data_IF_138698477631
#
_entry.id   IF_138698477631
#
_cell.length_a   1.000
_cell.length_b   1.000
_cell.length_c   1.000
_cell.angle_alpha   90.00
_cell.angle_beta   90.00
_cell.angle_gamma   90.00
#
_symmetry.space_group_name_H-M   'P 1'
#
loop_
_entity.id
_entity.type
_entity.pdbx_description
1 polymer ?
#
# COMPACT_ATOMS: atom_id res chain seq x y z
N UNK A 1 20.05 6.96 -24.71
CA UNK A 1 21.16 6.42 -23.74
C UNK A 1 21.28 6.91 -22.74
N UNK A 2 22.08 8.02 -21.79
CA UNK A 2 22.05 8.53 -20.68
C UNK A 2 21.20 8.18 -19.94
N UNK A 3 19.20 8.61 -19.89
CA UNK A 3 18.40 8.19 -19.40
C UNK A 3 18.51 6.72 -19.26
N UNK A 4 18.67 5.79 -20.15
CA UNK A 4 18.48 4.67 -19.79
C UNK A 4 19.66 4.12 -18.74
N UNK A 5 20.75 4.45 -18.95
CA UNK A 5 21.94 4.25 -18.06
C UNK A 5 21.81 4.44 -16.68
N UNK A 6 21.13 5.80 -16.11
CA UNK A 6 20.32 5.71 -14.63
C UNK A 6 20.01 4.91 -14.42
N UNK A 7 18.09 4.98 -15.18
CA UNK A 7 17.67 3.40 -14.80
C UNK A 7 18.40 2.50 -14.74
N UNK A 8 19.25 1.98 -15.28
CA UNK A 8 19.98 1.08 -14.98
C UNK A 8 21.00 1.18 -13.73
N UNK A 9 21.35 2.15 -13.74
CA UNK A 9 22.22 2.61 -12.38
C UNK A 9 21.60 2.15 -11.11
N UNK A 10 20.28 2.91 -10.96
CA UNK A 10 19.19 2.52 -9.85
C UNK A 10 18.94 1.14 -9.51
N UNK A 11 18.56 0.01 -10.68
CA UNK A 11 18.31 -1.10 -10.64
C UNK A 11 19.90 -1.36 -10.20
N UNK A 12 20.79 -1.07 -10.56
CA UNK A 12 22.04 -1.93 -10.35
C UNK A 12 22.62 -0.91 -8.93
N UNK A 13 22.59 -0.19 -8.26
CA UNK A 13 22.19 0.33 -6.92
C UNK A 13 22.15 -0.39 -5.97
N UNK A 14 20.53 -0.51 -6.55
CA UNK A 14 19.86 -1.21 -5.41
C UNK A 14 19.97 -2.87 -4.96
N UNK A 15 20.64 -3.43 -6.44
CA UNK A 15 21.49 -4.61 -6.65
C UNK A 15 23.34 -4.85 -5.71
N UNK A 16 23.08 -3.68 -5.85
CA UNK A 16 25.59 -3.57 -5.39
C UNK A 16 24.94 -3.18 -3.74
N UNK A 17 23.93 -2.43 -3.50
CA UNK A 17 24.10 -2.24 -1.84
C UNK A 17 23.45 -3.89 -0.91
N UNK A 18 23.54 -4.45 -1.76
CA UNK A 18 23.55 -6.13 -1.60
C UNK A 18 24.90 -6.60 -1.60
N UNK A 19 25.32 -6.21 -1.61
CA UNK A 19 27.07 -6.64 -1.43
C UNK A 19 27.56 -6.32 0.25
N UNK A 20 26.81 -7.24 0.99
CA UNK A 20 26.89 -7.03 2.28
C UNK A 20 28.64 -8.16 2.28
N UNK A 21 29.35 -6.88 2.74
CA UNK A 21 31.05 -7.76 3.05
C UNK A 21 30.73 -8.30 4.66
N UNK A 22 31.14 -9.55 4.17
CA UNK A 22 31.25 -10.72 5.40
C UNK A 22 32.63 -10.47 5.64
N UNK A 23 33.08 -9.67 6.88
CA UNK A 23 34.09 -10.14 7.45
C UNK A 23 34.66 -11.17 7.59
N UNK A 24 35.22 -12.37 7.38
CA UNK A 24 35.55 -13.29 7.60
C UNK A 24 35.67 -13.80 9.37
N UNK A 25 34.71 -14.43 9.61
CA UNK A 25 34.91 -15.10 10.47
C UNK A 25 35.96 -16.41 10.33
N UNK A 26 37.17 -16.76 11.00
CA UNK A 26 38.14 -17.44 10.62
C UNK A 26 37.84 -18.86 11.66
N UNK A 27 37.47 -19.53 10.51
CA UNK A 27 37.10 -21.15 11.32
C UNK A 27 38.27 -21.46 12.07
N UNK A 28 37.82 -21.83 13.22
CA UNK A 28 38.36 -22.28 14.32
C UNK A 28 38.01 -24.09 14.24
N UNK A 29 38.75 -24.78 13.91
CA UNK A 29 38.53 -26.00 14.05
C UNK A 29 38.65 -26.58 15.54
N UNK A 30 37.58 -27.59 15.41
CA UNK A 30 37.42 -28.30 16.96
C UNK A 30 38.61 -28.71 17.49
N UNK A 31 39.08 -28.26 18.58
CA UNK A 31 39.93 -29.12 19.37
C UNK A 31 39.56 -30.17 20.51
N UNK A 32 40.11 -31.16 19.78
CA UNK A 32 39.64 -32.59 20.61
C UNK A 32 40.42 -32.47 22.15
N UNK A 33 39.84 -32.47 23.21
CA UNK A 33 40.51 -33.55 24.06
C UNK A 33 39.69 -34.43 25.31
N UNK A 34 39.56 -35.43 24.60
CA UNK A 34 38.65 -36.60 25.78
C UNK A 34 39.82 -36.36 27.04
N UNK A 35 39.34 -36.54 28.44
CA UNK A 35 39.86 -37.58 29.18
C UNK A 35 39.13 -37.05 30.62
N UNK A 36 38.84 -38.39 31.19
CA UNK A 36 38.36 -38.35 32.92
C UNK A 36 37.23 -38.01 33.39
N UNK A 37 36.53 -38.95 33.66
CA UNK A 37 35.41 -39.36 34.34
C UNK A 37 35.68 -40.14 35.77
N UNK A 38 35.56 -39.62 37.14
CA UNK A 38 35.09 -40.79 37.34
C UNK A 38 33.70 -40.34 38.37
N UNK A 39 32.99 -41.87 38.50
CA UNK A 39 31.44 -41.48 39.78
C UNK A 39 32.37 -41.32 41.23
N UNK A 40 31.55 -41.08 42.12
CA UNK A 40 30.15 -41.62 42.50
C UNK A 40 29.72 -40.65 43.71
N UNK A 41 28.45 -40.54 44.46
CA UNK A 41 27.99 -41.59 45.68
C UNK A 41 26.25 -40.56 45.35
N UNK A 42 25.94 -41.60 45.92
CA UNK A 42 24.28 -41.96 45.82
C UNK A 42 23.83 -41.29 47.52
N UNK A 43 22.17 -40.51 47.48
CA UNK A 43 21.26 -41.26 48.62
C UNK A 43 19.63 -40.93 48.41
N UNK A 44 18.88 -41.67 49.00
CA UNK A 44 17.37 -41.52 48.83
C UNK A 44 17.25 -40.77 50.18
N UNK A 45 15.46 -40.27 50.43
CA UNK A 45 14.53 -40.92 50.23
C UNK A 45 13.32 -40.41 50.29
N UNK A 46 12.09 -40.90 49.97
CA UNK A 46 10.74 -40.58 50.28
C UNK A 46 9.87 -39.12 50.43
N UNK A 47 8.90 -39.05 50.20
CA UNK A 47 7.60 -40.23 50.12
C UNK A 47 6.05 -39.37 49.66
N UNK A 48 5.72 -40.48 48.94
CA UNK A 48 4.09 -40.30 49.21
C UNK A 48 3.16 -39.51 48.74
N UNK A 49 2.08 -39.78 47.50
CA UNK A 49 1.03 -40.19 47.01
C UNK A 49 0.22 -39.36 47.68
N UNK A 50 -1.04 -39.03 46.63
CA UNK A 50 -2.26 -39.79 46.32
C UNK A 50 -3.18 -39.00 45.17
N UNK A 51 -4.14 -39.64 44.54
CA UNK A 51 -5.26 -39.36 43.67
C UNK A 51 -5.98 -40.80 43.53
N UNK A 52 -7.60 -40.73 43.47
CA UNK A 52 -8.26 -39.53 42.48
C UNK A 52 -9.75 -39.09 43.39
N UNK A 53 -10.61 -38.76 42.64
CA UNK A 53 -11.57 -39.49 42.45
C UNK A 53 -12.80 -38.54 41.84
N UNK A 54 -13.72 -39.33 40.92
CA UNK A 54 -14.09 -39.05 39.65
C UNK A 54 -15.54 -37.90 39.38
N UNK A 55 -15.69 -37.65 38.13
CA UNK A 55 -17.14 -36.89 37.73
C UNK A 55 -18.25 -36.91 38.48
N UNK A 56 -19.30 -35.88 38.04
CA UNK A 56 -20.37 -36.00 37.70
C UNK A 56 -20.57 -35.11 36.45
N UNK A 57 -21.79 -35.55 35.61
CA UNK A 57 -22.16 -34.61 34.46
C UNK A 57 -23.89 -34.47 35.58
N UNK A 58 -24.57 -32.85 35.52
CA UNK A 58 -25.84 -33.33 35.16
C UNK A 58 -26.68 -32.02 34.65
N UNK A 59 -27.76 -32.26 33.96
CA UNK A 59 -28.57 -31.42 33.53
C UNK A 59 -29.76 -30.78 34.19
N UNK A 60 -30.06 -28.77 34.48
CA UNK A 60 -30.98 -28.61 34.54
C UNK A 60 -31.61 -27.75 33.94
N UNK A 61 -32.70 -27.65 33.42
CA UNK A 61 -33.35 -26.86 32.59
C UNK A 61 -35.13 -26.04 33.28
N UNK A 62 -35.49 -24.83 32.10
CA UNK A 62 -36.45 -24.09 32.87
C UNK A 62 -36.54 -23.15 33.99
N UNK A 63 -36.85 -22.18 34.22
CA UNK A 63 -38.40 -21.24 33.63
C UNK A 63 -38.21 -19.75 33.83
N UNK A 64 -38.72 -18.55 33.89
CA UNK A 64 -39.53 -18.63 32.37
C UNK A 64 -39.39 -16.94 32.26
N UNK A 65 -40.10 -16.00 31.37
CA UNK A 65 -40.70 -14.59 31.02
C UNK A 65 -39.82 -13.69 31.29
N UNK A 66 -39.81 -12.33 31.01
CA UNK A 66 -40.48 -11.56 29.38
C UNK A 66 -40.33 -10.43 29.69
N UNK A 67 -39.41 -9.64 28.68
CA UNK A 67 -39.84 -7.79 28.64
C UNK A 67 -39.30 -7.88 26.61
N UNK A 68 -40.40 -6.79 26.97
CA UNK A 68 -40.92 -5.65 25.51
C UNK A 68 -39.90 -5.33 24.24
N UNK A 69 -40.60 -5.12 23.06
CA UNK A 69 -40.57 -4.33 22.66
C UNK A 69 -39.20 -4.19 21.16
N UNK A 70 -39.74 -5.29 19.81
CA UNK A 70 -39.40 -4.52 18.73
C UNK A 70 -40.44 -4.37 18.39
N UNK A 71 -39.69 -2.77 18.21
CA UNK A 71 -40.27 -1.77 17.08
C UNK A 71 -40.25 -2.45 15.87
N UNK A 72 -41.20 -2.38 15.17
CA UNK A 72 -42.09 -3.22 13.56
C UNK A 72 -41.73 -1.50 13.09
N UNK A 73 -40.62 -1.49 11.73
CA UNK A 73 -41.28 -0.54 10.66
C UNK A 73 -41.71 -1.32 9.38
N UNK A 74 -42.88 -0.27 9.28
CA UNK A 74 -44.19 -0.49 8.33
C UNK A 74 -43.43 0.33 6.95
N UNK A 75 -43.37 -0.70 6.35
CA UNK A 75 -42.90 -0.38 4.36
C UNK A 75 -44.05 -0.49 3.72
N UNK A 76 -44.63 1.13 3.86
CA UNK A 76 -45.75 1.88 3.17
C UNK A 76 -45.56 1.57 1.45
N UNK A 77 -45.44 0.49 0.91
CA UNK A 77 -45.53 0.66 -0.69
C UNK A 77 -46.68 1.02 -0.81
N UNK A 78 -46.90 2.50 -1.46
CA UNK A 78 -48.16 2.82 -2.26
C UNK A 78 -48.18 2.61 -3.25
N UNK A 79 -48.99 1.65 -3.92
CA UNK A 79 -49.09 0.80 -5.51
C UNK A 79 -50.78 0.77 -5.81
N UNK A 80 -51.44 1.97 -6.57
CA UNK A 80 -52.68 1.69 -6.65
C UNK A 80 -52.64 1.78 -8.59
N UNK A 81 -52.96 0.70 -9.12
CA UNK A 81 -52.61 0.35 -10.65
C UNK A 81 -53.47 1.37 -11.05
N UNK A 82 -54.03 2.44 -11.81
CA UNK A 82 -54.56 3.41 -12.40
C UNK A 82 -55.25 2.09 -13.81
N UNK A 83 -55.94 1.45 -14.66
CA UNK A 83 -56.20 0.78 -15.81
C UNK A 83 -56.07 1.89 -17.10
N UNK A 84 -55.01 1.46 -17.55
CA UNK A 84 -55.08 1.80 -19.13
C UNK A 84 -56.03 1.22 -19.66
N UNK A 85 -56.63 2.52 -20.62
CA UNK A 85 -58.25 2.51 -21.15
C UNK A 85 -57.90 3.75 -22.59
N UNK A 86 -58.11 2.66 -23.80
CA UNK A 86 -57.22 3.04 -24.96
C UNK A 86 -58.69 3.42 -25.75
N UNK A 87 -58.80 5.11 -26.26
CA UNK A 87 -60.02 5.90 -26.89
C UNK A 87 -59.36 6.52 -27.31
N UNK A 88 -59.80 6.72 -28.67
CA UNK A 88 -60.00 8.02 -29.74
C UNK A 88 -58.79 8.86 -29.81
N UNK A 89 -57.81 9.28 -30.57
CA UNK A 89 -56.78 9.99 -31.42
C UNK A 89 -58.33 11.02 -31.76
N UNK A 90 -58.40 12.05 -31.03
CA UNK A 90 -59.51 12.91 -32.12
C UNK A 90 -59.36 14.68 -31.34
N UNK A 91 -58.26 14.99 -30.44
CA UNK A 91 -58.15 16.16 -29.71
C UNK A 91 -56.80 16.73 -30.15
N UNK A 92 -56.49 17.13 -31.88
CA UNK A 92 -55.39 17.75 -31.47
C UNK A 92 -55.48 19.09 -30.84
N UNK A 93 -55.36 19.59 -29.23
CA UNK A 93 -56.05 20.66 -28.78
C UNK A 93 -54.40 21.23 -29.42
N UNK A 94 -54.65 21.92 -30.53
CA UNK A 94 -53.21 23.39 -30.92
C UNK A 94 -53.13 24.12 -29.13
N UNK A 95 -52.20 23.86 -28.54
CA UNK A 95 -52.00 24.39 -27.12
C UNK A 95 -50.89 25.34 -28.34
N UNK A 96 -51.33 26.07 -28.99
CA UNK A 96 -50.88 27.48 -29.00
C UNK A 96 -51.29 28.55 -28.13
N UNK A 97 -50.47 28.47 -27.13
CA UNK A 97 -50.31 29.32 -26.21
C UNK A 97 -50.99 30.94 -26.53
N UNK A 98 -51.95 31.35 -26.20
CA UNK A 98 -52.16 33.01 -26.71
C UNK A 98 -51.11 33.68 -26.56
N UNK A 99 -50.35 33.99 -27.50
CA UNK A 99 -49.47 34.80 -27.13
C UNK A 99 -50.01 37.00 -26.96
N UNK A 100 -49.95 36.65 -26.02
CA UNK A 100 -50.86 37.82 -24.65
C UNK A 100 -49.70 38.48 -25.39
N UNK A 101 -50.16 39.53 -26.17
CA UNK A 101 -48.89 40.97 -26.77
C UNK A 101 -48.89 41.75 -25.41
N UNK A 102 -47.63 41.25 -24.75
CA UNK A 102 -47.36 41.80 -23.26
C UNK A 102 -46.83 43.31 -23.87
N UNK A 103 -48.02 44.14 -23.64
CA UNK A 103 -47.57 45.28 -23.77
C UNK A 103 -47.03 45.88 -22.32
N UNK A 104 -45.45 45.95 -22.74
CA UNK A 104 -44.52 46.50 -21.38
C UNK A 104 -44.59 48.14 -21.26
N UNK A 105 -45.13 47.81 -20.38
CA UNK A 105 -45.39 49.62 -19.68
C UNK A 105 -43.78 50.52 -20.17
N UNK A 106 -44.36 51.76 -20.25
CA UNK A 106 -43.44 52.82 -20.35
C UNK A 106 -42.33 52.79 -18.80
N UNK A 107 -42.41 52.44 -18.03
CA UNK A 107 -41.72 52.17 -17.05
C UNK A 107 -40.59 50.93 -17.14
N UNK A 108 -41.32 49.78 -17.61
CA UNK A 108 -40.59 48.65 -17.91
C UNK A 108 -39.43 48.91 -18.71
N UNK A 109 -39.94 49.31 -20.06
CA UNK A 109 -38.88 49.97 -21.50
C UNK A 109 -37.75 50.76 -20.79
N UNK A 110 -38.47 51.96 -19.88
CA UNK A 110 -37.35 52.13 -19.60
C UNK A 110 -36.10 51.54 -18.54
N UNK A 111 -36.67 50.87 -18.06
CA UNK A 111 -35.66 50.24 -16.46
C UNK A 111 -34.81 49.25 -17.85
N UNK A 112 -35.67 48.34 -19.00
CA UNK A 112 -34.70 47.63 -19.44
C UNK A 112 -33.56 48.72 -20.60
N UNK A 113 -34.06 49.81 -20.74
CA UNK A 113 -33.07 50.75 -21.45
C UNK A 113 -31.82 51.09 -20.33
N UNK A 114 -32.37 51.38 -19.54
CA UNK A 114 -31.27 51.92 -18.82
C UNK A 114 -30.45 50.54 -18.14
N UNK A 115 -30.72 49.40 -18.56
CA UNK A 115 -29.86 48.30 -18.15
C UNK A 115 -29.15 48.04 -19.15
N UNK A 116 -29.19 48.18 -20.37
CA UNK A 116 -28.73 47.94 -21.52
C UNK A 116 -27.36 48.71 -21.78
N UNK A 117 -27.96 49.98 -21.31
CA UNK A 117 -26.51 50.92 -21.28
C UNK A 117 -25.98 50.90 -20.36
N UNK A 118 -26.23 50.84 -19.06
CA UNK A 118 -25.26 50.01 -17.88
C UNK A 118 -24.60 48.86 -18.38
N UNK A 119 -24.65 47.99 -19.43
CA UNK A 119 -24.34 46.82 -19.96
C UNK A 119 -23.14 47.49 -21.17
N UNK A 120 -23.39 48.27 -22.10
CA UNK A 120 -22.54 48.78 -22.98
C UNK A 120 -21.47 49.76 -22.50
N UNK A 121 -21.72 50.67 -20.87
CA UNK A 121 -21.07 51.12 -20.33
C UNK A 121 -20.04 50.42 -19.77
N UNK A 122 -19.81 49.24 -19.29
CA UNK A 122 -19.51 48.10 -18.70
C UNK A 122 -17.34 48.65 -19.00
N UNK A 123 -16.39 48.74 -18.23
CA UNK A 123 -16.01 49.11 -18.22
C UNK A 123 -15.04 47.73 -19.18
N UNK A 124 -15.19 46.29 -18.68
CA UNK A 124 -14.44 45.45 -18.25
C UNK A 124 -14.92 44.03 -19.07
N UNK A 125 -16.14 44.37 -19.81
CA UNK A 125 -17.47 42.94 -20.64
C UNK A 125 -17.59 43.59 -21.29
N UNK A 126 -17.18 43.11 -22.76
CA UNK A 126 -17.61 43.49 -24.35
C UNK A 126 -18.60 42.76 -24.59
N UNK A 127 -20.27 43.30 -23.88
CA UNK A 127 -21.35 42.47 -24.42
C UNK A 127 -21.74 42.64 -25.86
N UNK A 128 -21.83 43.46 -26.66
CA UNK A 128 -22.16 44.01 -27.43
C UNK A 128 -21.11 43.68 -28.98
N UNK A 129 -19.52 43.91 -28.39
CA UNK A 129 -18.92 43.33 -29.64
C UNK A 129 -18.90 42.28 -30.42
N UNK A 130 -17.47 42.22 -30.87
CA UNK A 130 -17.04 40.89 -31.71
C UNK A 130 -16.87 40.19 -30.60
N UNK A 131 -17.69 38.77 -30.46
CA UNK A 131 -17.17 37.34 -30.01
C UNK A 131 -15.86 37.05 -29.83
N UNK A 132 -15.21 37.25 -28.41
CA UNK A 132 -13.93 36.34 -28.24
C UNK A 132 -14.29 35.27 -27.90
N UNK A 133 -13.65 34.42 -28.98
CA UNK A 133 -13.59 32.75 -28.44
C UNK A 133 -12.28 32.95 -27.55
N UNK A 134 -12.89 32.78 -26.52
CA UNK A 134 -11.48 31.66 -25.04
C UNK A 134 -11.73 30.36 -25.19
N UNK A 135 -10.30 30.03 -25.71
CA UNK A 135 -10.20 28.42 -25.52
C UNK A 135 -10.21 28.15 -23.85
N UNK A 136 -11.02 27.92 -23.67
CA UNK A 136 -11.76 27.38 -22.16
C UNK A 136 -10.57 26.34 -22.29
N UNK A 137 -9.27 25.76 -22.07
CA UNK A 137 -9.04 24.70 -21.00
C UNK A 137 -9.45 24.01 -19.63
N UNK A 138 -10.61 23.26 -20.51
CA UNK A 138 -11.29 22.51 -19.09
C UNK A 138 -10.03 21.66 -18.40
N UNK A 139 -9.70 21.99 -17.07
CA UNK A 139 -9.04 21.79 -15.96
C UNK A 139 -9.16 20.41 -15.48
N UNK A 140 -8.08 19.67 -16.21
CA UNK A 140 -7.97 17.83 -16.01
C UNK A 140 -7.72 17.60 -14.55
N UNK A 141 -8.87 17.52 -14.23
CA UNK A 141 -8.62 17.36 -12.50
C UNK A 141 -7.33 15.58 -11.98
N UNK A 142 -5.93 16.23 -12.05
CA UNK A 142 -5.28 15.06 -12.05
C UNK A 142 -5.75 14.36 -10.53
N UNK A 143 -6.93 13.41 -10.83
CA UNK A 143 -7.44 12.43 -9.12
C UNK A 143 -6.09 11.65 -8.32
N UNK A 144 -5.53 12.55 -7.74
CA UNK A 144 -4.30 11.83 -7.15
C UNK A 144 -5.06 11.30 -5.62
N UNK A 145 -6.29 11.02 -5.59
CA UNK A 145 -6.78 10.40 -4.88
C UNK A 145 -6.86 9.28 -4.24
N UNK A 146 -6.61 7.99 -5.49
CA UNK A 146 -6.34 6.63 -5.44
C UNK A 146 -5.09 6.57 -5.26
N UNK A 147 -3.97 7.85 -5.31
CA UNK A 147 -2.59 7.35 -4.91
C UNK A 147 -2.58 7.74 -3.62
N UNK A 148 -2.84 8.58 -2.91
CA UNK A 148 -3.27 8.76 -1.10
C UNK A 148 -4.17 7.32 -1.08
N UNK A 149 -5.20 6.87 -1.15
CA UNK A 149 -5.67 6.03 -0.56
C UNK A 149 -4.44 5.05 -0.57
N UNK A 150 -3.95 4.79 -1.92
CA UNK A 150 -2.99 3.15 -1.78
C UNK A 150 -1.65 3.38 -1.11
N UNK A 151 -1.35 4.83 -0.82
CA UNK A 151 0.11 5.20 0.50
C UNK A 151 -0.83 4.98 1.66
N UNK A 152 -1.79 5.36 2.18
CA UNK A 152 -2.68 5.30 3.06
C UNK A 152 -2.62 3.29 3.38
N UNK A 153 -3.48 2.73 2.58
CA UNK A 153 -3.43 1.33 2.40
C UNK A 153 -1.73 1.04 2.78
N UNK A 154 -0.93 1.36 2.13
CA UNK A 154 0.51 0.64 2.23
C UNK A 154 1.12 0.94 3.51
N UNK A 155 0.79 2.02 4.22
CA UNK A 155 1.67 2.54 5.44
C UNK A 155 0.72 1.55 6.76
N UNK A 156 -0.30 1.87 6.47
CA UNK A 156 -1.40 0.56 7.40
C UNK A 156 -1.30 -0.83 7.37
N UNK A 157 -1.15 -1.48 5.76
CA UNK A 157 -0.07 -2.48 5.86
C UNK A 157 0.33 -2.63 6.51
N UNK A 158 1.88 -2.45 6.41
CA UNK A 158 3.30 -1.92 7.61
C UNK A 158 2.62 -1.89 8.51
N UNK A 159 1.79 -1.46 9.30
CA UNK A 159 1.51 -0.66 10.74
C UNK A 159 0.87 -2.15 11.13
N UNK A 160 -0.25 -2.69 10.62
CA UNK A 160 -0.80 -4.16 10.92
C UNK A 160 0.42 -5.35 11.03
N UNK A 161 1.42 -5.26 9.96
CA UNK A 161 2.82 -6.40 10.54
C UNK A 161 3.16 -6.35 11.45
N UNK A 162 3.55 -4.62 11.99
CA UNK A 162 4.35 -4.06 13.27
C UNK A 162 3.27 -4.36 14.75
N UNK A 163 2.23 -4.58 14.22
CA UNK A 163 1.21 -4.82 15.43
C UNK A 163 1.57 -6.37 15.72
N UNK A 164 0.98 -7.22 15.07
CA UNK A 164 0.92 -8.96 14.97
C UNK A 164 2.15 -9.20 15.08
N UNK A 165 3.29 -8.72 14.14
CA UNK A 165 4.70 -9.47 14.34
C UNK A 165 5.58 -8.51 15.01
N UNK A 166 5.39 -8.04 15.89
CA UNK A 166 6.14 -7.03 16.69
C UNK A 166 7.39 -7.42 16.96
N UNK A 167 7.66 -8.67 17.79
CA UNK A 167 9.00 -9.75 18.08
C UNK A 167 9.94 -9.47 16.86
N UNK A 168 9.25 -9.95 15.28
CA UNK A 168 10.25 -10.14 14.60
C UNK A 168 10.74 -9.14 13.66
N UNK A 169 10.08 -7.88 13.94
CA UNK A 169 10.35 -6.42 13.18
C UNK A 169 11.24 -5.75 14.13
N UNK A 170 11.12 -5.70 15.39
CA UNK A 170 12.20 -5.45 16.48
C UNK A 170 13.50 -6.46 16.45
N UNK A 171 13.18 -7.79 16.07
CA UNK A 171 14.61 -8.57 15.49
C UNK A 171 15.19 -8.17 14.45
N UNK A 172 14.23 -7.95 13.28
CA UNK A 172 14.98 -7.10 12.05
C UNK A 172 15.60 -5.83 12.22
N UNK A 173 15.13 -5.17 12.62
CA UNK A 173 15.62 -3.61 13.07
C UNK A 173 16.99 -3.88 13.99
N UNK A 174 16.95 -4.63 15.24
CA UNK A 174 18.37 -4.83 15.92
C UNK A 174 19.33 -5.09 15.07
N UNK A 175 18.80 -6.24 14.37
CA UNK A 175 19.73 -7.14 13.56
C UNK A 175 20.46 -6.63 12.49
N UNK A 176 20.41 -5.54 12.24
CA UNK A 176 20.68 -4.42 10.78
C UNK A 176 20.99 -3.57 11.80
N UNK A 177 20.70 -2.31 12.73
CA UNK A 177 21.49 -1.61 13.26
C UNK A 177 22.34 -1.64 14.37
N UNK A 178 22.58 -3.13 14.80
CA UNK A 178 23.16 -3.91 16.12
C UNK A 178 24.19 -4.63 15.82
N UNK A 179 25.27 -4.68 15.19
CA UNK A 179 26.40 -5.78 15.37
C UNK A 179 26.53 -6.52 17.08
N UNK A 180 25.83 -8.24 17.40
CA UNK A 180 26.04 -8.39 18.73
C UNK A 180 26.06 -9.91 18.49
N UNK A 181 26.39 -10.60 19.53
CA UNK A 181 26.80 -11.80 19.64
C UNK A 181 25.24 -13.06 19.57
N UNK A 182 24.62 -12.06 19.64
CA UNK A 182 23.03 -12.56 19.66
C UNK A 182 22.52 -12.56 18.48
N UNK A 183 22.67 -12.25 17.34
CA UNK A 183 22.62 -12.24 16.03
C UNK A 183 22.59 -13.61 15.34
N UNK A 184 23.22 -14.10 15.27
CA UNK A 184 23.00 -15.93 15.16
C UNK A 184 21.59 -16.37 15.69
N UNK A 185 21.45 -16.35 17.07
CA UNK A 185 20.27 -16.48 18.04
C UNK A 185 18.68 -16.26 17.35
N UNK A 186 19.18 -14.54 16.70
CA UNK A 186 17.72 -13.87 16.26
C UNK A 186 17.61 -14.07 15.19
N UNK A 187 18.72 -14.80 14.07
CA UNK A 187 18.61 -15.18 12.70
C UNK A 187 17.48 -15.95 12.73
N UNK A 188 18.66 -17.41 13.66
CA UNK A 188 17.87 -18.75 13.57
C UNK A 188 15.75 -18.27 14.32
N UNK A 189 15.77 -17.91 14.95
CA UNK A 189 14.41 -17.25 15.79
C UNK A 189 13.59 -16.49 14.30
N UNK A 190 14.26 -16.01 13.28
CA UNK A 190 14.00 -15.68 12.35
C UNK A 190 13.36 -16.22 11.16
N UNK A 191 14.15 -17.41 11.40
CA UNK A 191 14.14 -17.76 10.14
C UNK A 191 12.81 -19.55 10.39
N UNK A 192 12.36 -19.32 12.06
CA UNK A 192 11.61 -19.87 12.48
C UNK A 192 9.96 -19.14 12.05
N UNK A 193 9.95 -18.26 11.51
CA UNK A 193 8.64 -17.02 11.11
C UNK A 193 8.91 -16.43 9.89
N UNK A 194 8.49 -17.47 8.65
CA UNK A 194 8.55 -17.35 7.56
C UNK A 194 7.83 -16.68 7.04
N UNK A 195 6.10 -16.43 7.87
CA UNK A 195 5.22 -15.99 7.38
C UNK A 195 5.22 -14.56 7.58
N UNK A 196 6.04 -13.91 8.77
CA UNK A 196 6.02 -12.63 9.15
C UNK A 196 7.39 -12.22 7.85
N UNK A 197 8.43 -12.79 7.76
CA UNK A 197 9.00 -12.66 6.13
C UNK A 197 8.21 -12.76 5.09
N UNK A 198 7.52 -13.37 4.78
CA UNK A 198 6.54 -13.47 3.50
C UNK A 198 5.87 -11.74 3.33
N UNK A 199 5.15 -11.02 4.39
CA UNK A 199 4.55 -10.06 4.49
C UNK A 199 5.21 -9.19 4.14
N UNK A 200 6.72 -9.06 4.92
CA UNK A 200 7.48 -7.86 4.60
C UNK A 200 7.98 -8.37 3.25
N UNK A 201 8.29 -9.21 2.55
CA UNK A 201 8.90 -9.45 1.49
C UNK A 201 7.68 -8.98 0.17
N UNK A 202 6.54 -9.35 0.39
CA UNK A 202 5.42 -8.29 -0.50
C UNK A 202 5.71 -6.62 -0.15
N UNK A 203 5.71 -6.32 0.90
CA UNK A 203 6.00 -4.64 0.94
C UNK A 203 6.71 -4.10 0.35
N UNK A 204 8.09 -4.76 0.70
CA UNK A 204 9.18 -4.74 -0.29
C UNK A 204 9.08 -4.62 -1.76
N UNK A 205 8.11 -5.38 -2.48
CA UNK A 205 7.94 -5.58 -3.59
C UNK A 205 6.81 -4.75 -4.30
N UNK A 206 6.05 -4.36 -3.26
CA UNK A 206 4.85 -2.93 -3.78
C UNK A 206 5.66 -2.12 -3.63
N UNK A 207 6.38 -1.91 -2.35
CA UNK A 207 6.74 -0.11 -2.35
C UNK A 207 8.03 0.16 -3.29
N UNK A 208 8.67 -1.00 -3.59
CA UNK A 208 9.88 -0.79 -4.21
C UNK A 208 9.27 -0.95 -5.77
N UNK A 209 8.31 -1.31 -6.13
CA UNK A 209 7.52 -1.27 -7.49
C UNK A 209 6.58 0.19 -7.96
N UNK A 210 6.64 0.43 -6.73
CA UNK A 210 5.64 1.99 -6.48
C UNK A 210 6.83 2.81 -6.77
N UNK A 211 7.97 2.62 -5.94
CA UNK A 211 9.07 3.49 -6.27
C UNK A 211 9.95 3.76 -7.71
N UNK A 212 9.98 2.60 -8.10
CA UNK A 212 10.46 2.18 -9.86
C UNK A 212 9.22 3.15 -10.61
N UNK A 213 8.01 3.18 -10.18
CA UNK A 213 7.25 3.80 -11.50
C UNK A 213 7.29 5.09 -10.58
N UNK A 214 7.33 6.05 -9.38
CA UNK A 214 8.21 7.05 -9.76
C UNK A 214 9.28 7.47 -10.24
N UNK A 215 10.41 6.81 -10.01
CA UNK A 215 11.47 7.10 -10.83
C UNK A 215 11.11 6.79 -12.25
N UNK A 216 10.83 6.00 -12.51
CA UNK A 216 10.62 6.35 -14.15
C UNK A 216 9.73 7.17 -14.64
N UNK A 217 8.52 7.57 -13.85
CA UNK A 217 7.72 8.96 -14.18
C UNK A 217 8.70 10.23 -14.22
N UNK A 218 10.10 10.29 -13.23
CA UNK A 218 10.69 11.33 -13.27
C UNK A 218 12.26 11.32 -14.68
N UNK A 219 12.35 9.97 -15.19
CA UNK A 219 13.09 9.97 -16.29
C UNK A 219 12.37 10.06 -17.75
N UNK A 220 10.75 9.92 -17.41
CA UNK A 220 10.01 10.19 -18.22
C UNK A 220 10.16 8.57 -19.11
N UNK A 221 9.88 7.80 -19.07
CA UNK A 221 10.03 6.35 -19.50
C UNK A 221 8.90 6.10 -19.40
N UNK A 222 8.13 6.05 -20.52
CA UNK A 222 6.60 5.83 -21.01
C UNK A 222 6.48 4.26 -21.40
N UNK A 223 6.09 3.26 -20.83
CA UNK A 223 6.10 1.80 -21.49
C UNK A 223 4.50 1.54 -21.35
N UNK A 224 3.42 1.81 -20.48
CA UNK A 224 2.27 2.28 -20.64
C UNK A 224 1.56 3.51 -19.58
N UNK A 225 0.57 4.06 -20.39
CA UNK A 225 -0.11 4.95 -20.25
C UNK A 225 -0.52 5.11 -18.56
N UNK A 226 -1.43 3.58 -18.67
CA UNK A 226 -1.84 3.29 -17.22
C UNK A 226 -0.64 3.17 -15.80
N UNK A 227 -0.69 4.18 -14.68
CA UNK A 227 0.16 4.01 -14.00
C UNK A 227 -0.11 2.80 -13.06
N UNK A 228 -0.91 1.86 -13.05
CA UNK A 228 -1.39 0.68 -12.31
C UNK A 228 -0.76 -0.48 -12.90
N UNK A 229 -0.68 0.04 -14.43
CA UNK A 229 -0.13 -1.39 -15.26
C UNK A 229 1.32 -1.41 -15.14
N UNK A 230 2.06 -0.03 -15.30
CA UNK A 230 3.27 0.43 -14.62
C UNK A 230 3.93 -0.17 -13.48
N UNK A 231 2.79 -0.17 -12.14
CA UNK A 231 3.23 -0.81 -10.99
C UNK A 231 3.49 -2.47 -11.14
N UNK A 232 2.59 -2.63 -11.88
CA UNK A 232 2.50 -4.17 -11.83
C UNK A 232 3.65 -4.76 -12.38
N UNK A 233 4.23 -4.00 -13.82
CA UNK A 233 5.21 -4.69 -14.56
C UNK A 233 6.27 -3.79 -13.77
N UNK A 234 6.46 -2.93 -13.01
CA UNK A 234 7.40 -2.54 -11.81
C UNK A 234 7.81 -3.72 -11.63
N UNK A 235 6.97 -3.95 -10.25
CA UNK A 235 7.04 -5.33 -8.88
C UNK A 235 7.35 -6.72 -10.19
N UNK A 236 6.96 -6.70 -10.72
CA UNK A 236 6.94 -7.91 -11.63
C UNK A 236 8.44 -8.60 -11.93
N UNK A 237 8.98 -6.94 -12.35
CA UNK A 237 10.29 -7.33 -12.44
C UNK A 237 11.43 -7.04 -11.54
N UNK A 238 11.24 -6.63 -10.73
CA UNK A 238 11.84 -6.55 -9.35
C UNK A 238 11.58 -8.33 -8.52
N UNK A 239 10.34 -8.60 -8.67
CA UNK A 239 10.14 -10.31 -8.33
C UNK A 239 11.45 -11.23 -9.28
N UNK A 240 11.29 -11.27 -10.19
CA UNK A 240 12.59 -11.40 -11.45
C UNK A 240 13.54 -11.28 -10.81
N UNK A 241 14.08 -10.00 -10.99
CA UNK A 241 15.56 -10.33 -10.73
C UNK A 241 15.91 -10.85 -9.19
N UNK A 242 14.97 -10.60 -8.48
CA UNK A 242 15.05 -10.76 -7.21
C UNK A 242 15.27 -12.54 -6.68
N UNK A 243 14.21 -13.22 -7.82
CA UNK A 243 14.04 -14.78 -7.57
C UNK A 243 15.29 -15.09 -8.84
N UNK A 244 15.85 -14.51 -9.47
CA UNK A 244 16.83 -15.50 -10.55
C UNK A 244 18.31 -15.00 -9.45
N UNK A 245 18.44 -13.62 -8.31
CA UNK A 245 19.73 -13.55 -7.67
C UNK A 245 19.37 -14.58 -6.74
N UNK A 246 18.63 -15.46 -5.90
CA UNK A 246 18.04 -16.60 -5.12
C UNK A 246 18.28 -17.56 -5.82
N UNK A 247 17.94 -17.76 -7.14
CA UNK A 247 18.32 -19.30 -7.59
C UNK A 247 19.70 -19.13 -7.83
N UNK A 248 20.40 -18.82 -8.33
CA UNK A 248 21.68 -18.47 -8.86
C UNK A 248 22.22 -18.58 -7.78
N UNK A 249 21.91 -17.71 -6.38
CA UNK A 249 22.89 -17.88 -5.43
C UNK A 249 22.87 -19.28 -4.39
N UNK A 250 21.64 -20.26 -4.68
CA UNK A 250 21.32 -21.50 -3.74
C UNK A 250 21.91 -22.27 -5.55
N UNK A 251 22.42 -22.66 -6.43
CA UNK A 251 22.94 -23.07 -7.14
C UNK A 251 24.18 -23.39 -6.62
N UNK A 252 24.84 -21.90 -6.79
CA UNK A 252 26.18 -21.51 -6.26
C UNK A 252 26.49 -22.04 -5.15
N UNK A 253 26.12 -22.31 -3.77
CA UNK A 253 25.89 -22.63 -2.46
C UNK A 253 26.00 -24.30 -2.62
N UNK A 254 24.92 -24.83 -3.37
CA UNK A 254 25.21 -26.25 -3.60
C UNK A 254 26.36 -26.66 -4.79
N UNK A 255 26.81 -26.28 -6.14
CA UNK A 255 28.03 -26.67 -6.73
C UNK A 255 29.35 -26.33 -6.00
N UNK A 256 29.43 -25.42 -5.20
CA UNK A 256 30.33 -25.41 -4.31
C UNK A 256 30.67 -25.75 -2.54
N UNK A 257 29.22 -26.91 -2.93
CA UNK A 257 29.48 -27.64 -1.26
C UNK A 257 29.41 -26.39 -0.11
N UNK A 258 29.27 -25.16 -0.19
CA UNK A 258 29.23 -24.09 0.73
C UNK A 258 27.97 -23.35 0.99
N UNK A 259 27.60 -24.49 1.57
CA UNK A 259 25.98 -24.23 1.75
C UNK A 259 25.37 -22.93 3.51
N UNK A 260 26.37 -23.51 3.92
CA UNK A 260 26.14 -22.78 5.44
C UNK A 260 26.48 -21.28 5.40
N UNK A 261 27.46 -21.15 4.43
CA UNK A 261 27.84 -19.86 3.87
C UNK A 261 26.74 -18.93 2.58
N UNK A 262 26.51 -19.82 2.27
CA UNK A 262 26.14 -19.74 1.11
C UNK A 262 24.39 -18.48 1.86
N UNK A 263 23.68 -19.54 2.79
CA UNK A 263 22.60 -19.64 3.14
C UNK A 263 22.50 -18.06 3.80
N UNK A 264 23.76 -18.10 4.80
CA UNK A 264 24.15 -16.76 6.01
C UNK A 264 23.93 -15.58 4.95
N UNK A 265 24.61 -15.41 3.24
CA UNK A 265 24.22 -14.22 2.97
C UNK A 265 23.26 -14.27 2.22
N UNK A 266 22.24 -15.07 1.64
CA UNK A 266 21.05 -15.30 0.90
C UNK A 266 20.08 -14.75 2.14
N UNK A 267 20.28 -15.14 3.82
CA UNK A 267 19.57 -14.48 4.71
C UNK A 267 19.67 -12.81 4.73
N UNK A 268 21.00 -12.39 4.81
CA UNK A 268 21.54 -11.39 4.73
C UNK A 268 20.91 -10.10 3.99
N UNK A 269 20.61 -10.87 2.12
CA UNK A 269 20.05 -10.30 1.25
C UNK A 269 18.58 -10.28 1.65
N UNK A 270 18.19 -11.10 2.08
CA UNK A 270 16.65 -11.04 2.37
C UNK A 270 16.52 -9.81 3.36
N UNK A 271 16.83 -9.85 4.53
CA UNK A 271 17.04 -9.08 5.45
C UNK A 271 17.25 -7.68 5.01
N UNK A 272 18.01 -7.13 4.50
CA UNK A 272 18.39 -5.67 3.94
C UNK A 272 17.40 -5.31 2.83
N UNK A 273 16.44 -6.33 1.65
CA UNK A 273 15.59 -6.08 1.29
C UNK A 273 14.22 -5.54 1.91
N UNK A 274 14.20 -6.12 3.17
CA UNK A 274 12.85 -5.75 3.83
C UNK A 274 12.99 -4.56 4.48
N UNK A 275 13.87 -4.06 5.56
CA UNK A 275 14.38 -3.27 5.39
C UNK A 275 14.53 -1.63 4.28
N UNK A 276 14.76 -1.70 3.34
CA UNK A 276 14.60 -0.87 1.89
C UNK A 276 13.09 -0.91 2.25
N UNK A 277 12.41 -1.92 1.78
CA UNK A 277 10.92 -1.89 1.71
C UNK A 277 10.04 -1.19 2.96
N UNK A 278 11.01 -1.53 4.09
CA UNK A 278 10.33 -0.89 5.14
C UNK A 278 10.79 1.22 5.38
N UNK A 279 11.89 1.43 4.87
CA UNK A 279 12.52 2.56 4.65
C UNK A 279 11.82 3.43 3.57
N UNK A 280 11.60 2.68 2.70
CA UNK A 280 10.89 3.62 1.14
C UNK A 280 9.59 3.94 1.72
N UNK A 281 9.23 3.35 2.69
CA UNK A 281 7.55 4.17 2.92
C UNK A 281 7.30 5.55 2.91
N UNK A 282 8.12 6.04 3.74
CA UNK A 282 8.26 8.04 4.38
C UNK A 282 9.22 8.63 2.66
N UNK A 283 9.52 7.71 1.62
CA UNK A 283 10.31 8.74 0.76
C UNK A 283 9.08 8.08 -0.29
N UNK A 284 8.57 7.16 -0.02
CA UNK A 284 7.06 7.31 -0.93
C UNK A 284 6.34 8.35 -0.65
N UNK A 285 5.95 8.26 0.93
CA UNK A 285 4.78 9.42 0.80
C UNK A 285 5.45 10.78 0.86
N UNK A 286 6.44 11.20 0.61
CA UNK A 286 7.32 12.58 -0.21
C UNK A 286 7.37 12.52 -1.54
N UNK A 287 7.42 11.26 -2.18
CA UNK A 287 7.44 11.36 -3.71
C UNK A 287 6.02 11.36 -4.40
N UNK A 288 5.01 11.09 -3.59
CA UNK A 288 3.88 11.12 -3.91
C UNK A 288 3.04 12.41 -3.65
N UNK A 289 2.88 13.09 -3.13
CA UNK A 289 3.03 14.55 -2.64
C UNK A 289 3.81 15.87 -2.92
N UNK A 290 4.23 16.12 -4.14
CA UNK A 290 5.98 16.30 -4.95
C UNK A 290 5.19 17.91 -4.63
N UNK A 291 5.58 18.48 -3.73
CA UNK A 291 6.29 19.94 -3.74
C UNK A 291 7.63 20.21 -4.87
N UNK A 292 7.33 20.91 -6.11
CA UNK A 292 7.92 21.00 -7.11
C UNK A 292 9.48 20.89 -6.19
N UNK A 293 9.89 21.49 -6.00
CA UNK A 293 11.42 21.86 -5.25
C UNK A 293 11.51 20.89 -4.96
N UNK A 294 11.05 20.12 -3.91
CA UNK A 294 11.77 18.92 -3.48
C UNK A 294 11.60 17.29 -3.90
N UNK A 295 11.48 17.59 -4.72
CA UNK A 295 11.29 16.55 -5.33
C UNK A 295 12.46 15.68 -6.03
N UNK A 296 13.49 16.70 -6.39
CA UNK A 296 15.52 16.31 -6.99
C UNK A 296 16.16 15.64 -5.85
N UNK A 297 15.22 16.41 -4.28
CA UNK A 297 15.92 16.55 -3.01
C UNK A 297 15.44 14.99 -2.73
N UNK A 298 14.66 14.64 -2.45
CA UNK A 298 13.90 13.11 -2.34
C UNK A 298 14.69 12.40 -2.64
N UNK A 299 14.71 12.35 -4.81
CA UNK A 299 15.26 11.17 -5.30
C UNK A 299 16.78 10.85 -4.84
N UNK A 300 17.09 11.89 -5.03
CA UNK A 300 18.74 12.22 -4.61
C UNK A 300 19.09 11.06 -2.94
N UNK A 301 18.34 11.71 -2.30
CA UNK A 301 18.66 11.00 -0.66
C UNK A 301 18.21 9.77 -0.60
N UNK A 302 17.21 9.21 -1.53
CA UNK A 302 16.75 8.04 -2.01
C UNK A 302 17.72 7.34 -2.93
N UNK A 303 18.64 7.95 -3.41
CA UNK A 303 19.65 7.22 -3.92
C UNK A 303 21.06 7.22 -2.84
N UNK A 304 21.03 7.86 -1.97
CA UNK A 304 22.04 7.44 -0.92
C UNK A 304 21.75 6.49 -0.06
N UNK A 305 20.51 6.38 0.32
CA UNK A 305 19.37 4.93 0.91
C UNK A 305 20.02 3.62 0.42
#
# INVERSE_FOLDING_TARGET
>A
MKKSLVLLSGILLIAVLSFAQTKGDSVVPPKDTDINKPARTVRTDTARKVIPVRKATDSIRRTTITDTARKKQVFIRDSTPKPVIAADTSHLKKDTIPVVPIKASADQLARISRFQDALRSHPYFNFYGRAIRITEQERKREDKDALFYFIAGLLLYYALIKVVFRKYVDNIMTLFFRVTMRQQQIRDQMLQTPLASLFLNILYLVSGGMYLVFVGRYYGVRITDNNWLLLAYASGLLLVVYLGKFILLKLAGWIFNITAATDTYIFIVFLVNKIIGILLLPVLVMMAFPYPAFFPVVLTLSYIM
#
